data_IF_941294934143
#
_entry.id   IF_941294934143
#
_cell.length_a   1.000
_cell.length_b   1.000
_cell.length_c   1.000
_cell.angle_alpha   90.00
_cell.angle_beta   90.00
_cell.angle_gamma   90.00
#
_symmetry.space_group_name_H-M   'P 1'
#
loop_
_entity.id
_entity.type
_entity.pdbx_description
1 polymer ?
#
# COMPACT_ATOMS: atom_id res chain seq x y z
N UNK A 1 6.01 -1.01 -15.30
CA UNK A 1 6.29 0.35 -15.99
C UNK A 1 6.86 1.29 -15.15
N UNK A 2 7.74 2.20 -15.01
CA UNK A 2 8.17 2.71 -13.67
C UNK A 2 7.07 4.07 -13.58
N UNK A 3 6.38 3.94 -12.71
CA UNK A 3 5.13 5.19 -12.49
C UNK A 3 6.05 6.58 -12.67
N UNK A 4 5.21 7.53 -13.00
CA UNK A 4 5.53 9.21 -12.42
C UNK A 4 6.23 9.24 -11.20
N UNK A 5 7.46 10.21 -11.51
CA UNK A 5 7.66 10.69 -10.64
C UNK A 5 6.93 11.69 -9.77
N UNK A 6 6.73 11.52 -8.24
CA UNK A 6 5.82 12.11 -7.73
C UNK A 6 6.12 13.21 -6.27
N UNK A 7 6.62 14.05 -6.18
CA UNK A 7 6.68 14.98 -5.15
C UNK A 7 5.73 14.73 -4.22
N UNK A 8 5.15 14.83 -2.82
CA UNK A 8 4.30 15.18 -1.90
C UNK A 8 5.33 15.98 -1.05
N UNK A 9 4.42 17.25 -0.91
CA UNK A 9 5.33 18.74 -0.72
C UNK A 9 4.78 19.35 0.82
N UNK A 10 5.60 19.79 1.76
CA UNK A 10 5.13 20.08 2.79
C UNK A 10 4.15 19.43 4.01
N UNK A 11 4.55 18.48 3.80
CA UNK A 11 3.35 17.47 4.46
C UNK A 11 4.64 17.41 6.14
N UNK A 12 3.40 16.90 7.03
CA UNK A 12 4.43 16.51 8.15
C UNK A 12 4.80 14.88 8.03
N UNK A 13 5.46 14.70 7.69
CA UNK A 13 6.17 13.56 7.93
C UNK A 13 6.39 12.77 9.08
N UNK A 14 6.13 11.50 8.93
CA UNK A 14 5.94 10.54 10.74
C UNK A 14 6.77 9.34 9.74
N UNK A 15 7.89 9.11 10.21
CA UNK A 15 8.23 7.83 10.04
C UNK A 15 9.31 7.32 11.60
N UNK A 16 8.63 6.37 12.09
CA UNK A 16 8.89 5.79 13.09
C UNK A 16 10.27 5.25 13.28
N UNK A 17 10.34 4.70 11.95
CA UNK A 17 11.88 3.56 11.62
C UNK A 17 12.80 4.64 11.72
N UNK A 18 12.65 5.47 10.71
CA UNK A 18 13.69 6.39 10.82
C UNK A 18 13.63 7.39 11.56
N UNK A 19 12.84 7.34 12.54
CA UNK A 19 12.57 8.44 13.86
C UNK A 19 12.44 9.98 13.36
N UNK A 20 11.63 10.39 12.18
CA UNK A 20 11.39 11.45 11.41
C UNK A 20 9.79 11.74 12.08
N UNK A 21 9.63 13.09 12.41
CA UNK A 21 8.40 13.78 12.99
C UNK A 21 8.68 15.33 12.67
N UNK A 22 8.58 15.03 11.36
CA UNK A 22 8.95 17.23 10.94
C UNK A 22 7.88 17.03 9.63
N UNK A 23 8.19 18.55 9.18
CA UNK A 23 7.75 19.00 8.19
C UNK A 23 8.46 19.13 7.09
N UNK A 24 8.65 18.14 5.80
CA UNK A 24 9.80 18.00 4.97
C UNK A 24 9.01 17.66 3.36
N UNK A 25 9.58 17.17 2.43
CA UNK A 25 9.29 16.73 1.30
C UNK A 25 9.46 15.13 0.69
N UNK A 26 8.29 14.95 0.45
CA UNK A 26 8.99 13.18 -0.10
C UNK A 26 8.92 12.91 -1.19
N UNK A 27 10.19 12.48 -2.26
CA UNK A 27 10.05 12.44 -3.53
C UNK A 27 9.61 10.74 -4.10
N UNK A 28 8.81 10.53 -4.58
CA UNK A 28 8.50 9.07 -5.30
C UNK A 28 9.18 8.50 -6.48
N UNK A 29 10.04 7.46 -6.86
CA UNK A 29 9.71 7.55 -8.49
C UNK A 29 10.08 5.90 -8.27
N UNK A 30 9.30 5.21 -9.87
CA UNK A 30 9.41 3.87 -9.99
C UNK A 30 9.14 2.96 -9.11
N UNK A 31 7.84 3.43 -7.99
CA UNK A 31 7.34 2.60 -7.16
C UNK A 31 8.11 2.38 -5.74
N UNK A 32 9.00 3.18 -5.25
CA UNK A 32 9.78 3.67 -4.34
C UNK A 32 9.73 4.62 -3.83
N UNK A 33 10.00 5.39 -2.79
CA UNK A 33 10.67 5.85 -1.84
C UNK A 33 12.42 6.47 -2.35
N UNK A 34 12.42 7.61 -3.01
CA UNK A 34 13.80 8.32 -3.50
C UNK A 34 14.23 8.84 -2.39
N UNK A 35 13.87 9.89 -1.92
CA UNK A 35 14.15 10.73 -1.42
C UNK A 35 12.92 11.92 -0.08
N UNK A 36 13.77 11.80 0.82
CA UNK A 36 12.78 12.84 1.82
C UNK A 36 13.87 13.73 2.64
N UNK A 37 13.32 14.86 2.51
CA UNK A 37 14.45 16.08 2.69
C UNK A 37 13.09 17.59 2.67
N UNK A 38 14.06 18.35 2.87
CA UNK A 38 13.71 20.15 2.72
C UNK A 38 13.91 20.27 1.15
N UNK A 39 12.66 21.00 0.60
CA UNK A 39 12.93 21.73 -0.36
C UNK A 39 12.71 20.95 -1.82
N UNK A 40 12.47 20.13 -1.66
CA UNK A 40 13.24 18.74 -3.07
C UNK A 40 12.74 19.65 -4.21
N UNK A 41 13.80 19.82 -5.08
CA UNK A 41 13.46 19.88 -6.66
C UNK A 41 13.53 18.96 -7.58
N UNK A 42 12.15 18.92 -7.50
CA UNK A 42 11.35 17.68 -9.22
C UNK A 42 10.93 18.55 -10.06
N UNK A 43 11.53 19.23 -10.67
CA UNK A 43 10.37 20.29 -12.01
C UNK A 43 10.16 19.48 -13.28
N UNK A 44 9.96 18.10 -13.15
CA UNK A 44 9.55 17.48 -13.84
C UNK A 44 8.30 16.51 -13.35
N UNK A 45 8.47 16.75 -12.32
CA UNK A 45 7.63 15.57 -11.00
C UNK A 45 6.36 16.06 -11.10
N UNK A 46 5.04 15.46 -11.22
CA UNK A 46 3.72 15.79 -10.44
C UNK A 46 3.84 16.42 -8.93
N UNK A 47 3.77 17.19 -8.55
CA UNK A 47 3.17 17.63 -6.95
C UNK A 47 2.01 17.48 -6.70
N UNK A 48 2.41 17.07 -5.22
CA UNK A 48 0.80 16.71 -4.35
C UNK A 48 1.17 17.71 -3.46
N UNK A 49 0.70 18.60 -2.72
CA UNK A 49 0.40 19.64 -1.71
C UNK A 49 -0.23 18.98 -0.65
N UNK A 50 0.68 18.88 0.35
CA UNK A 50 0.23 18.11 1.58
C UNK A 50 0.43 18.89 2.99
N UNK A 51 0.31 20.10 2.54
CA UNK A 51 0.27 21.35 3.79
C UNK A 51 -0.62 21.19 4.66
N UNK A 52 -0.21 21.15 5.97
CA UNK A 52 -1.23 21.45 7.01
C UNK A 52 -1.56 19.77 7.18
N UNK A 53 -1.65 18.46 6.40
CA UNK A 53 -1.64 16.66 6.49
C UNK A 53 -0.30 16.10 6.96
N UNK A 54 -0.54 14.87 7.52
CA UNK A 54 0.06 14.25 7.95
C UNK A 54 0.69 13.38 6.97
N UNK A 55 1.94 13.04 6.36
CA UNK A 55 2.43 11.72 5.21
C UNK A 55 3.32 10.58 6.56
N UNK A 56 2.68 9.62 6.05
CA UNK A 56 3.39 8.55 7.13
C UNK A 56 3.55 7.40 5.63
N UNK A 57 4.28 6.35 6.20
CA UNK A 57 3.98 4.61 5.86
C UNK A 57 2.59 4.44 5.94
N UNK A 58 2.20 3.95 4.39
CA UNK A 58 1.03 2.99 3.95
C UNK A 58 0.65 2.06 5.27
N UNK A 59 -0.44 2.17 6.13
CA UNK A 59 -0.50 0.92 7.09
C UNK A 59 -0.32 -0.32 6.57
N UNK A 60 -0.49 -1.23 7.57
CA UNK A 60 -0.56 -2.59 7.07
C UNK A 60 -1.41 -3.50 8.11
N UNK A 61 -2.40 -3.67 7.29
CA UNK A 61 -3.54 -4.71 8.39
C UNK A 61 -3.42 -6.24 8.16
N UNK A 62 -3.00 -6.59 9.20
CA UNK A 62 -2.62 -8.46 9.60
C UNK A 62 -4.06 -9.17 9.36
N UNK A 63 -5.58 -8.52 9.54
CA UNK A 63 -6.54 -9.60 9.71
C UNK A 63 -7.78 -9.01 8.65
N UNK A 64 -7.62 -9.08 7.63
CA UNK A 64 -8.72 -8.76 6.62
C UNK A 64 -9.71 -9.91 6.37
N UNK A 65 -10.63 -10.17 6.06
CA UNK A 65 -11.80 -11.08 5.84
C UNK A 65 -12.17 -10.25 4.22
N UNK A 66 -11.69 -10.88 3.21
CA UNK A 66 -11.99 -10.44 2.06
C UNK A 66 -12.71 -11.40 1.37
N UNK A 67 -13.45 -12.31 1.40
CA UNK A 67 -14.58 -13.29 1.37
C UNK A 67 -14.64 -14.20 0.19
N UNK A 68 -12.97 -14.09 -0.16
CA UNK A 68 -13.60 -14.66 -1.86
C UNK A 68 -12.33 -15.50 -1.56
N UNK A 69 -12.65 -16.93 -2.16
CA UNK A 69 -13.79 -17.25 -2.52
C UNK A 69 -14.48 -17.82 -1.76
N UNK A 70 -16.01 -18.10 -2.60
CA UNK A 70 -17.17 -18.56 -1.93
C UNK A 70 -18.39 -17.81 -1.04
N UNK A 71 -17.87 -16.54 -0.94
CA UNK A 71 -18.32 -15.41 0.15
C UNK A 71 -18.74 -14.32 -0.44
N UNK A 72 -18.72 -14.29 -1.94
CA UNK A 72 -18.00 -12.82 -2.32
C UNK A 72 -19.23 -11.66 -1.85
N UNK A 73 -20.38 -12.58 -1.93
CA UNK A 73 -22.08 -11.28 -1.58
C UNK A 73 -21.49 -10.66 -0.04
N UNK A 74 -20.67 -10.62 0.64
CA UNK A 74 -20.13 -10.16 1.61
C UNK A 74 -19.39 -9.18 1.39
N UNK A 75 -18.22 -9.58 0.73
CA UNK A 75 -16.80 -8.57 0.28
C UNK A 75 -16.39 -9.65 -0.52
N UNK A 76 -15.79 -8.73 -1.51
CA UNK A 76 -14.43 -9.51 -2.78
C UNK A 76 -13.12 -8.50 -2.59
N UNK A 77 -12.52 -9.33 -3.30
CA UNK A 77 -10.74 -8.86 -3.00
C UNK A 77 -10.07 -7.87 -3.70
N UNK A 78 -11.20 -7.48 -4.62
CA UNK A 78 -11.05 -6.11 -5.39
C UNK A 78 -12.01 -5.00 -5.02
N UNK A 79 -13.52 -5.20 -3.87
CA UNK A 79 -13.83 -4.31 -3.50
C UNK A 79 -13.17 -3.93 -1.70
N UNK A 80 -12.74 -5.06 -1.05
CA UNK A 80 -11.79 -5.03 0.20
C UNK A 80 -10.50 -4.37 -0.55
N UNK A 81 -10.03 -4.32 -0.76
CA UNK A 81 -8.66 -3.74 -1.67
C UNK A 81 -9.09 -2.06 -1.70
N UNK A 82 -9.65 -1.61 -2.46
CA UNK A 82 -10.01 -0.37 -2.39
C UNK A 82 -10.77 0.47 -1.52
N UNK A 83 -11.44 -0.33 -0.48
CA UNK A 83 -11.77 0.26 1.03
C UNK A 83 -10.33 0.56 1.47
N UNK A 84 -9.32 -1.07 1.86
CA UNK A 84 -8.28 -0.89 2.72
C UNK A 84 -7.13 0.69 2.13
N UNK A 85 -7.08 0.47 0.79
CA UNK A 85 -6.09 1.64 -0.22
C UNK A 85 -6.80 3.35 0.67
N UNK A 86 -8.40 3.03 0.10
CA UNK A 86 -8.82 4.58 0.95
C UNK A 86 -8.74 5.09 2.39
N UNK A 87 -8.84 3.86 3.43
CA UNK A 87 -8.12 4.08 4.32
C UNK A 87 -6.72 4.03 4.96
N UNK A 88 -6.06 4.13 3.77
CA UNK A 88 -4.27 4.27 3.70
C UNK A 88 -3.54 3.11 4.22
N UNK A 89 -4.26 1.88 3.99
CA UNK A 89 -3.66 0.47 3.86
C UNK A 89 -2.60 0.40 2.56
N UNK A 90 -1.81 -0.01 2.64
CA UNK A 90 -0.60 -0.32 1.88
C UNK A 90 -0.62 -1.71 1.38
N UNK A 91 -0.88 -2.79 1.97
CA UNK A 91 -1.14 -3.69 2.21
C UNK A 91 -2.27 -4.50 2.97
N UNK A 92 -2.40 -5.68 2.33
CA UNK A 92 -3.78 -6.59 4.00
C UNK A 92 -3.46 -7.46 4.04
N UNK A 93 -3.68 -8.42 4.72
CA UNK A 93 -3.36 -10.40 4.83
C UNK A 93 -4.80 -10.64 4.96
N UNK A 94 -5.00 -11.58 4.09
CA UNK A 94 -6.33 -11.96 3.98
C UNK A 94 -6.64 -13.08 4.70
N UNK A 95 -7.73 -13.20 5.58
CA UNK A 95 -7.52 -14.33 6.69
C UNK A 95 -8.22 -15.66 5.49
N UNK A 96 -7.60 -16.66 5.75
CA UNK A 96 -7.67 -17.98 5.25
C UNK A 96 -9.40 -18.81 4.90
N UNK A 97 -10.04 -18.17 6.07
CA UNK A 97 -11.28 -18.93 6.01
C UNK A 97 -12.05 -18.67 4.75
N UNK A 98 -12.40 -18.88 4.05
CA UNK A 98 -12.96 -18.79 2.97
C UNK A 98 -13.96 -20.19 2.26
N UNK A 99 -14.68 -20.12 1.27
CA UNK A 99 -14.84 -21.43 0.49
C UNK A 99 -14.66 -21.79 -0.65
N UNK A 100 -13.89 -22.40 -1.21
CA UNK A 100 -12.91 -23.31 -0.27
C UNK A 100 -12.05 -22.84 0.42
N UNK A 101 -11.31 -23.38 1.90
CA UNK A 101 -10.69 -22.61 3.04
C UNK A 101 -9.18 -22.40 2.18
N UNK A 102 -8.70 -21.31 2.19
CA UNK A 102 -6.80 -21.25 2.02
C UNK A 102 -6.14 -22.14 2.55
N UNK A 103 -5.57 -23.60 2.09
CA UNK A 103 -4.74 -24.55 2.66
C UNK A 103 -3.72 -25.04 1.78
N UNK A 104 -4.32 -24.89 0.73
CA UNK A 104 -3.59 -25.70 -0.18
C UNK A 104 -3.08 -24.29 -1.15
N UNK A 105 -1.03 -24.06 -1.44
CA UNK A 105 -0.88 -23.25 -2.38
C UNK A 105 -1.27 -23.11 -3.82
N UNK A 106 -2.34 -23.80 -4.55
CA UNK A 106 -2.96 -24.11 -5.71
C UNK A 106 -4.30 -23.32 -5.13
N UNK A 107 -4.55 -23.22 -4.32
CA UNK A 107 -5.98 -21.98 -3.70
C UNK A 107 -5.62 -21.25 -3.12
N UNK A 108 -4.52 -20.68 -2.34
CA UNK A 108 -4.33 -18.91 -2.19
C UNK A 108 -3.12 -19.20 -2.06
N UNK A 109 -2.28 -18.14 -2.84
CA UNK A 109 -1.51 -17.17 -2.42
C UNK A 109 -1.90 -16.61 -0.80
N UNK A 110 -0.89 -16.12 -0.87
CA UNK A 110 -0.86 -14.97 0.53
C UNK A 110 -1.44 -13.67 -0.60
N UNK A 111 -2.51 -12.97 -0.36
CA UNK A 111 -2.50 -12.08 -1.12
C UNK A 111 -2.18 -10.61 -0.08
N UNK A 112 -0.96 -10.37 0.42
CA UNK A 112 -0.12 -8.96 -0.01
C UNK A 112 -0.49 -7.94 -0.58
N UNK A 113 -1.86 -7.73 -0.64
CA UNK A 113 -2.61 -6.66 -1.93
C UNK A 113 -1.41 -5.51 -1.66
N UNK A 114 -0.76 -4.73 -2.47
CA UNK A 114 -0.09 -3.80 -2.54
C UNK A 114 -1.07 -2.53 -3.83
N UNK A 115 -1.43 -1.54 -2.72
CA UNK A 115 -2.17 -1.10 -3.23
C UNK A 115 -1.24 0.02 -4.55
N UNK A 116 -1.39 -0.43 -5.61
CA UNK A 116 -0.47 0.98 -6.41
C UNK A 116 -1.27 2.01 -6.61
N UNK A 117 -0.55 2.62 -7.31
CA UNK A 117 -0.43 4.24 -7.84
C UNK A 117 -2.21 4.56 -8.65
N UNK A 118 -2.80 3.22 -8.59
CA UNK A 118 -3.93 4.13 -9.04
C UNK A 118 -5.33 3.05 -9.08
N UNK A 119 -5.31 2.51 -7.81
CA UNK A 119 -6.28 1.63 -6.94
C UNK A 119 -5.99 0.12 -7.46
N UNK A 120 -5.65 -0.53 -8.38
CA UNK A 120 -5.17 -1.19 -9.35
C UNK A 120 -4.66 -2.18 -7.90
N UNK A 121 -5.34 -3.44 -8.16
CA UNK A 121 -4.75 -4.64 -6.72
C UNK A 121 -4.01 -5.40 -7.66
N UNK A 122 -2.30 -5.26 -7.64
CA UNK A 122 -1.09 -6.20 -7.96
C UNK A 122 -1.06 -7.10 -7.13
N UNK A 123 -2.00 -8.44 -7.03
CA UNK A 123 -1.37 -9.72 -6.24
C UNK A 123 -0.62 -10.09 -6.71
N UNK A 124 0.43 -10.31 -6.75
CA UNK A 124 2.25 -11.32 -6.90
C UNK A 124 2.84 -11.25 -5.73
N UNK A 125 2.26 -12.50 -4.91
CA UNK A 125 3.71 -12.41 -3.86
C UNK A 125 3.60 -13.57 -2.90
N UNK A 126 3.92 -14.89 -3.63
CA UNK A 126 4.21 -15.87 -2.65
C UNK A 126 4.82 -15.55 -1.50
N UNK A 127 4.49 -15.16 -0.17
CA UNK A 127 5.95 -15.31 0.84
C UNK A 127 6.48 -16.99 0.31
N UNK A 128 7.33 -16.84 0.00
CA UNK A 128 8.13 -18.72 -0.19
C UNK A 128 9.19 -18.56 1.16
N UNK A 129 8.78 -18.97 2.33
CA UNK A 129 9.27 -19.70 3.30
C UNK A 129 10.26 -20.45 2.39
N UNK A 130 11.69 -19.84 1.82
CA UNK A 130 12.74 -20.63 1.94
C UNK A 130 12.74 -21.26 4.05
N UNK A 131 13.50 -22.78 3.38
CA UNK A 131 13.64 -23.15 5.01
C UNK A 131 14.74 -22.77 5.47
#
# INVERSE_FOLDING_TARGET
MSGPDVVIRGGRVIDPASGIDQVLDVALGGGRVQEVGEALDRPEAEVVDASGLVVAPAFIDLHAHLCEPGDEHRETIATGARAAASGGFGAVCAMPITDPVIDDPALGQVHVLRMGENGNVEGQGVLQGQP
#
